data_IF_815041308209
#
_entry.id   IF_815041308209
#
_cell.length_a   1.000
_cell.length_b   1.000
_cell.length_c   1.000
_cell.angle_alpha   90.00
_cell.angle_beta   90.00
_cell.angle_gamma   90.00
#
_symmetry.space_group_name_H-M   'P 1'
#
loop_
_entity.id
_entity.type
_entity.pdbx_description
1 polymer ?
#
# COMPACT_ATOMS: atom_id res chain seq x y z
N UNK A 1 -21.16 18.80 -17.63
CA UNK A 1 -19.67 19.00 -17.92
C UNK A 1 -18.93 17.42 -17.98
N UNK A 2 -18.89 17.05 -19.41
CA UNK A 2 -18.24 15.65 -19.62
C UNK A 2 -16.79 15.49 -19.44
N UNK A 3 -16.41 15.13 -18.02
CA UNK A 3 -15.03 14.89 -17.98
C UNK A 3 -14.65 13.50 -18.33
N UNK A 4 -13.85 14.45 -19.49
CA UNK A 4 -13.09 13.59 -20.62
C UNK A 4 -11.64 13.11 -19.72
N UNK A 5 -11.79 11.89 -19.73
CA UNK A 5 -10.43 10.92 -19.22
C UNK A 5 -9.01 11.71 -19.58
N UNK A 6 -8.33 11.83 -19.16
CA UNK A 6 -6.90 12.34 -20.20
C UNK A 6 -6.57 11.47 -20.63
N UNK A 7 -5.90 12.01 -22.45
CA UNK A 7 -5.79 10.36 -23.01
C UNK A 7 -4.65 9.67 -23.27
N UNK A 8 -3.77 10.22 -22.20
CA UNK A 8 -2.66 9.31 -21.19
C UNK A 8 -3.56 8.28 -20.70
N UNK A 9 -4.61 8.32 -19.75
CA UNK A 9 -4.41 7.23 -19.22
C UNK A 9 -5.62 6.19 -20.04
N UNK A 10 -6.25 6.77 -21.50
CA UNK A 10 -6.88 6.36 -22.12
C UNK A 10 -6.05 5.30 -22.86
N UNK A 11 -4.94 5.78 -22.97
CA UNK A 11 -3.79 5.04 -23.82
C UNK A 11 -2.89 4.04 -22.62
N UNK A 12 -2.57 4.42 -21.47
CA UNK A 12 -2.59 3.33 -20.41
C UNK A 12 -3.14 2.42 -20.08
N UNK A 13 -4.26 2.89 -20.37
CA UNK A 13 -5.71 1.63 -20.31
C UNK A 13 -5.83 0.10 -21.38
N UNK A 14 -5.34 1.19 -22.77
CA UNK A 14 -5.58 0.53 -24.33
C UNK A 14 -4.16 -0.69 -24.04
N UNK A 15 -2.87 0.07 -23.83
CA UNK A 15 -2.11 -1.08 -23.69
C UNK A 15 -1.73 -1.57 -22.64
N UNK A 16 -2.53 -1.44 -21.42
CA UNK A 16 -2.46 -2.86 -20.41
C UNK A 16 -3.14 -3.82 -21.03
N UNK A 17 -4.29 -3.53 -21.69
CA UNK A 17 -5.78 -4.69 -22.31
C UNK A 17 -4.97 -5.27 -23.28
N UNK A 18 -4.48 -4.42 -24.30
CA UNK A 18 -3.13 -5.45 -25.58
C UNK A 18 -2.90 -6.00 -24.70
N UNK A 19 -1.89 -6.28 -24.02
CA UNK A 19 -1.00 -6.98 -23.78
C UNK A 19 -1.31 -8.01 -22.99
N UNK A 20 -2.33 -7.72 -22.39
CA UNK A 20 -3.41 -9.55 -21.47
C UNK A 20 -4.30 -10.00 -22.83
N UNK A 21 -4.72 -9.03 -23.88
CA UNK A 21 -5.59 -9.93 -24.80
C UNK A 21 -4.60 -10.44 -26.05
N UNK A 22 -2.87 -10.39 -26.31
CA UNK A 22 -2.00 -10.70 -26.73
C UNK A 22 -1.42 -11.87 -26.27
N UNK A 23 -1.49 -12.29 -24.84
CA UNK A 23 -1.64 -14.07 -24.36
C UNK A 23 -2.33 -14.78 -24.16
N UNK A 24 -3.03 -15.28 -24.44
CA UNK A 24 -4.30 -16.01 -23.94
C UNK A 24 -3.29 -16.58 -22.55
N UNK A 25 -2.81 -15.85 -21.39
CA UNK A 25 -2.63 -15.80 -19.88
C UNK A 25 -3.54 -16.68 -19.87
N UNK A 26 -2.97 -18.15 -19.44
CA UNK A 26 -3.74 -19.09 -18.85
C UNK A 26 -3.96 -18.76 -17.51
N UNK A 27 -4.47 -17.96 -16.97
CA UNK A 27 -4.93 -17.48 -15.22
C UNK A 27 -4.71 -18.16 -14.54
N UNK A 28 -3.02 -18.31 -14.15
CA UNK A 28 -2.93 -19.44 -13.57
C UNK A 28 -4.03 -19.41 -11.69
N UNK A 29 -4.17 -20.28 -11.82
CA UNK A 29 -5.27 -20.46 -10.27
C UNK A 29 -4.04 -20.41 -9.82
N UNK A 30 -4.11 -19.41 -8.45
CA UNK A 30 -3.79 -19.43 -7.31
C UNK A 30 -4.10 -19.76 -6.28
N UNK A 31 -3.26 -20.25 -5.39
CA UNK A 31 -3.83 -21.20 -4.19
C UNK A 31 -2.69 -20.01 -2.87
N UNK A 32 -3.29 -19.95 -1.88
CA UNK A 32 -2.83 -19.03 -1.13
C UNK A 32 -2.96 -20.21 0.52
N UNK A 33 -1.88 -20.24 1.16
CA UNK A 33 -1.62 -21.32 2.14
C UNK A 33 -1.38 -19.82 3.20
N UNK A 34 -1.34 -20.72 4.70
CA UNK A 34 -1.65 -19.19 5.78
C UNK A 34 -0.05 -18.54 5.67
N UNK A 35 1.29 -19.06 4.79
CA UNK A 35 2.49 -18.06 5.08
C UNK A 35 2.54 -17.44 3.87
N UNK A 36 1.81 -17.02 2.87
CA UNK A 36 1.79 -16.13 1.82
C UNK A 36 1.69 -14.76 2.51
N UNK A 37 3.16 -14.37 2.08
CA UNK A 37 3.07 -12.51 1.97
C UNK A 37 3.18 -12.10 0.60
N UNK A 38 3.08 -10.64 0.20
CA UNK A 38 3.11 -9.86 -0.80
C UNK A 38 5.02 -10.20 -0.59
N UNK A 39 5.58 -9.49 -1.53
CA UNK A 39 6.65 -9.19 -1.28
C UNK A 39 6.74 -7.86 -1.35
N UNK A 40 7.55 -7.13 -0.71
CA UNK A 40 8.13 -5.67 -0.40
C UNK A 40 9.28 -4.98 -0.90
N UNK A 41 9.02 -3.82 -1.56
CA UNK A 41 10.26 -3.11 -1.53
C UNK A 41 10.28 -1.75 -0.61
N UNK A 42 11.36 -1.73 0.46
CA UNK A 42 11.78 -0.72 0.58
C UNK A 42 11.89 0.47 -0.17
N UNK A 43 11.82 1.54 0.00
CA UNK A 43 11.78 2.75 -1.42
C UNK A 43 12.91 3.58 -1.14
N UNK A 44 14.11 3.91 -1.95
CA UNK A 44 15.60 4.89 -2.13
C UNK A 44 15.04 5.92 -2.43
N UNK A 45 13.89 6.33 -2.67
CA UNK A 45 13.55 7.91 -2.97
C UNK A 45 12.15 8.21 -3.23
N UNK A 46 11.80 9.30 -3.63
CA UNK A 46 10.38 9.69 -4.06
C UNK A 46 10.05 9.23 -5.30
N UNK A 47 8.45 8.80 -5.63
CA UNK A 47 7.89 8.76 -7.10
C UNK A 47 7.11 9.79 -7.71
N UNK A 48 7.23 10.50 -8.80
CA UNK A 48 7.07 11.89 -8.94
C UNK A 48 5.68 11.61 -9.60
N UNK A 49 4.80 12.46 -9.64
CA UNK A 49 3.69 12.53 -10.63
C UNK A 49 4.13 13.05 -12.57
N UNK A 50 3.84 12.07 -13.22
CA UNK A 50 4.11 12.09 -14.56
C UNK A 50 5.24 11.40 -15.05
N UNK A 51 6.44 10.65 -13.92
CA UNK A 51 7.49 9.95 -14.03
C UNK A 51 6.94 8.72 -14.69
N UNK A 52 7.82 7.87 -15.20
CA UNK A 52 7.61 6.18 -15.61
C UNK A 52 8.73 5.51 -14.53
N UNK A 53 9.09 5.91 -13.13
CA UNK A 53 9.79 5.11 -12.68
C UNK A 53 9.70 5.62 -11.09
N UNK A 54 10.22 4.44 -10.11
CA UNK A 54 9.97 4.38 -9.21
C UNK A 54 11.55 3.97 -8.46
N UNK A 55 12.02 4.72 -7.27
CA UNK A 55 13.68 4.11 -6.89
C UNK A 55 13.39 3.04 -5.68
N UNK A 56 13.76 1.99 -5.91
CA UNK A 56 14.11 1.16 -5.07
C UNK A 56 15.09 0.74 -4.31
N UNK A 57 15.57 0.12 -2.52
CA UNK A 57 16.51 0.34 -1.90
C UNK A 57 16.75 -1.38 -2.28
N UNK A 58 18.20 -1.95 -2.65
CA UNK A 58 18.41 -3.21 -2.96
C UNK A 58 18.76 -3.02 -4.63
N UNK A 59 19.44 -4.85 -4.54
CA UNK A 59 20.17 -5.27 -5.90
C UNK A 59 19.55 -6.75 -6.72
N UNK A 60 18.64 -7.04 -6.28
CA UNK A 60 18.21 -8.08 -6.95
C UNK A 60 16.76 -8.71 -7.64
N UNK A 61 16.97 -9.17 -8.76
CA UNK A 61 15.95 -9.87 -9.08
C UNK A 61 14.68 -8.63 -9.29
N UNK A 62 14.56 -7.67 -10.27
CA UNK A 62 13.71 -6.59 -10.80
C UNK A 62 12.45 -8.10 -11.38
N UNK A 63 11.60 -7.42 -11.09
CA UNK A 63 10.19 -8.09 -11.14
C UNK A 63 9.54 -7.96 -12.51
N UNK A 64 10.63 -7.81 -14.06
CA UNK A 64 10.35 -7.52 -14.94
C UNK A 64 9.08 -8.07 -15.36
N UNK A 65 8.46 -7.68 -16.03
CA UNK A 65 6.60 -8.39 -16.45
C UNK A 65 5.64 -8.88 -15.01
N UNK A 66 5.92 -8.43 -14.08
CA UNK A 66 5.28 -8.24 -13.35
C UNK A 66 4.09 -7.02 -12.86
N UNK A 67 3.07 -6.71 -12.31
CA UNK A 67 1.98 -5.98 -11.58
C UNK A 67 2.09 -5.78 -10.18
N UNK A 68 2.77 -4.45 -9.88
CA UNK A 68 3.21 -3.77 -8.30
C UNK A 68 1.64 -3.12 -7.98
N UNK A 69 2.00 -2.70 -6.94
CA UNK A 69 0.91 -1.47 -6.02
C UNK A 69 2.44 -0.59 -5.32
N UNK A 70 2.19 0.54 -5.42
CA UNK A 70 2.72 1.28 -4.83
C UNK A 70 1.84 2.64 -3.96
N UNK A 71 2.10 2.40 -2.69
CA UNK A 71 1.06 3.29 -1.52
C UNK A 71 1.88 3.79 -0.91
N UNK A 72 1.13 4.79 -0.65
CA UNK A 72 1.69 5.80 0.07
C UNK A 72 1.14 5.22 1.27
N UNK A 73 1.73 5.09 2.57
CA UNK A 73 1.37 4.77 3.83
C UNK A 73 1.34 5.89 5.07
N UNK A 74 2.30 6.91 4.65
CA UNK A 74 2.14 7.84 5.81
C UNK A 74 2.60 9.32 4.93
N UNK A 75 2.17 10.00 5.52
CA UNK A 75 1.84 11.82 4.75
C UNK A 75 1.61 12.50 5.40
N UNK A 76 0.10 12.13 6.32
CA UNK A 76 -0.75 13.16 7.12
C UNK A 76 -0.33 13.86 7.68
N UNK A 77 -0.40 15.27 7.77
CA UNK A 77 0.01 16.34 8.52
C UNK A 77 -0.89 16.61 9.98
N UNK A 78 -0.10 15.79 11.09
CA UNK A 78 -1.28 15.48 12.26
C UNK A 78 -1.60 16.37 13.18
N UNK A 79 -2.79 17.07 13.65
CA UNK A 79 -2.97 18.00 14.70
C UNK A 79 -2.14 17.48 16.48
N UNK A 80 -1.65 18.66 16.77
CA UNK A 80 -0.69 18.10 18.12
C UNK A 80 -1.58 18.56 19.39
N UNK A 81 -2.52 19.77 19.14
CA UNK A 81 -3.64 20.34 20.00
C UNK A 81 -4.72 19.18 20.34
N UNK A 82 -4.55 18.60 21.96
CA UNK A 82 -5.14 17.69 22.98
C UNK A 82 -6.57 18.67 22.93
N UNK A 83 -7.93 18.44 22.12
CA UNK A 83 -9.36 19.17 23.15
C UNK A 83 -10.32 18.14 23.12
N UNK A 84 -11.37 18.42 23.24
CA UNK A 84 -12.46 17.41 23.40
C UNK A 84 -12.79 17.05 22.06
N UNK A 85 -12.52 17.88 20.60
CA UNK A 85 -13.19 17.71 19.59
C UNK A 85 -11.65 16.36 19.14
N UNK A 86 -10.65 16.25 19.25
CA UNK A 86 -9.41 15.72 18.66
C UNK A 86 -9.84 14.45 18.58
N UNK A 87 -10.23 13.55 17.01
CA UNK A 87 -10.68 11.96 16.95
C UNK A 87 -11.82 11.88 17.39
N UNK A 88 -12.84 13.02 17.81
CA UNK A 88 -13.81 12.56 18.27
C UNK A 88 -14.96 11.94 17.28
N UNK A 89 -14.97 12.56 15.81
CA UNK A 89 -15.91 11.59 15.22
C UNK A 89 -17.56 12.76 15.05
N UNK A 90 -17.19 13.95 15.71
CA UNK A 90 -17.91 14.73 16.03
C UNK A 90 -17.58 16.13 15.43
N UNK A 91 -18.48 17.18 15.42
CA UNK A 91 -17.71 18.40 14.72
C UNK A 91 -16.46 18.16 13.80
N UNK A 92 -15.88 18.75 13.89
CA UNK A 92 -14.85 19.10 12.65
C UNK A 92 -13.32 18.74 12.78
N UNK A 93 -12.83 17.94 14.37
CA UNK A 93 -11.99 17.51 14.76
C UNK A 93 -11.96 16.49 14.20
N UNK A 94 -11.00 16.09 13.31
CA UNK A 94 -10.82 15.04 12.64
C UNK A 94 -9.28 13.99 12.95
N UNK A 95 -8.63 15.12 13.48
CA UNK A 95 -7.16 14.45 14.14
C UNK A 95 -6.07 14.93 13.16
N UNK A 96 -5.95 15.43 12.32
CA UNK A 96 -5.28 15.50 11.06
C UNK A 96 -5.65 17.00 10.59
N UNK A 97 -4.54 17.92 9.40
CA UNK A 97 -4.71 19.26 9.25
C UNK A 97 -5.21 18.82 7.62
N UNK A 98 -4.11 17.80 7.48
CA UNK A 98 -4.20 17.34 6.15
C UNK A 98 -3.73 15.93 6.06
N UNK A 99 -3.99 15.09 4.87
CA UNK A 99 -4.10 13.70 4.53
C UNK A 99 -3.05 13.82 3.58
N UNK A 100 -2.78 14.57 2.51
CA UNK A 100 -1.89 14.50 1.97
C UNK A 100 -2.44 14.02 0.69
N UNK A 101 -0.85 12.62 0.56
CA UNK A 101 -1.26 11.31 -0.18
C UNK A 101 -1.35 10.13 0.66
N UNK A 102 -1.43 10.22 2.13
CA UNK A 102 -1.86 9.24 2.53
C UNK A 102 -2.87 8.04 1.99
N UNK A 103 -2.56 6.95 2.07
CA UNK A 103 -3.85 5.60 1.68
C UNK A 103 -3.81 5.74 0.01
N UNK A 104 -3.48 6.94 -0.65
CA UNK A 104 -2.77 6.84 -1.84
C UNK A 104 -2.33 5.26 -2.40
N UNK A 105 -2.88 5.01 -3.48
CA UNK A 105 -1.85 3.64 -4.02
C UNK A 105 -2.74 3.91 -5.60
N UNK A 106 -1.20 3.46 -6.22
CA UNK A 106 -1.37 2.79 -7.70
C UNK A 106 -0.99 1.29 -8.04
N UNK A 107 -1.56 1.20 -8.70
CA UNK A 107 -1.00 0.02 -9.86
C UNK A 107 -0.48 0.28 -11.47
N UNK A 108 0.67 -0.80 -11.68
CA UNK A 108 1.36 -0.30 -12.50
C UNK A 108 2.55 -1.36 -12.87
N UNK A 109 2.45 -1.88 -14.16
CA UNK A 109 3.47 -3.02 -14.70
C UNK A 109 4.68 -2.62 -14.71
N UNK A 110 5.66 -3.63 -14.31
CA UNK A 110 7.06 -3.07 -14.16
C UNK A 110 7.71 -3.67 -15.29
N UNK A 111 8.32 -2.55 -16.42
CA UNK A 111 8.55 -3.22 -17.48
C UNK A 111 10.05 -3.39 -17.80
N UNK A 112 10.96 -3.39 -16.94
CA UNK A 112 12.69 -3.29 -17.03
C UNK A 112 13.02 -2.71 -15.44
N UNK A 113 14.49 -2.51 -15.47
CA UNK A 113 14.46 -1.42 -14.61
C UNK A 113 15.87 -0.87 -15.20
N UNK A 114 16.54 0.52 -14.42
CA UNK A 114 17.81 0.96 -14.91
C UNK A 114 18.26 1.26 -13.96
N UNK A 115 19.52 1.47 -13.76
CA UNK A 115 20.37 2.14 -12.64
C UNK A 115 20.42 3.19 -12.72
N UNK A 116 20.18 4.50 -11.90
CA UNK A 116 20.48 5.87 -12.46
C UNK A 116 20.90 6.61 -10.50
N UNK A 117 22.06 7.38 -11.06
CA UNK A 117 22.97 7.72 -9.91
C UNK A 117 23.35 7.00 -8.42
N UNK A 118 23.19 5.47 -8.58
CA UNK A 118 23.94 4.54 -7.69
C UNK A 118 22.76 3.57 -7.25
N UNK A 119 20.93 4.08 -8.10
CA UNK A 119 20.17 3.35 -7.72
C UNK A 119 19.52 2.80 -8.48
N UNK A 120 18.85 1.64 -8.27
CA UNK A 120 18.20 1.13 -8.62
C UNK A 120 16.25 1.42 -9.10
N UNK A 121 16.31 2.03 -10.23
CA UNK A 121 14.56 2.24 -10.82
C UNK A 121 14.35 1.17 -11.51
N UNK A 122 12.63 0.49 -11.38
CA UNK A 122 11.89 0.05 -11.89
C UNK A 122 11.54 0.96 -13.26
N UNK A 123 10.94 0.30 -14.37
CA UNK A 123 10.38 1.42 -15.21
C UNK A 123 9.45 0.58 -15.42
N UNK A 124 8.35 1.67 -15.45
CA UNK A 124 6.86 1.86 -15.35
C UNK A 124 6.18 1.54 -16.77
N UNK A 125 5.25 0.73 -17.05
CA UNK A 125 4.46 0.68 -18.22
C UNK A 125 3.53 2.33 -18.31
N UNK A 126 2.98 2.54 -17.65
CA UNK A 126 2.27 3.82 -17.01
C UNK A 126 3.09 5.25 -16.32
N UNK A 127 2.47 6.22 -16.51
CA UNK A 127 3.35 7.36 -15.65
C UNK A 127 2.68 7.52 -14.65
N UNK A 128 3.56 7.83 -13.54
CA UNK A 128 2.62 7.91 -12.38
C UNK A 128 1.53 9.18 -12.05
N UNK A 129 -0.02 8.96 -11.48
CA UNK A 129 -0.82 10.46 -11.32
C UNK A 129 -0.59 10.85 -9.92
N UNK A 130 -0.21 10.49 -8.52
CA UNK A 130 -0.13 10.90 -7.46
C UNK A 130 1.96 10.46 -7.18
N UNK A 131 1.74 11.83 -6.45
CA UNK A 131 3.41 12.06 -6.24
C UNK A 131 4.00 11.11 -4.63
N UNK A 132 4.33 10.22 -4.62
CA UNK A 132 5.02 9.27 -3.39
C UNK A 132 5.69 10.15 -2.85
N UNK A 133 5.88 10.31 -1.53
CA UNK A 133 6.96 10.69 -0.79
C UNK A 133 7.76 9.89 0.44
N UNK A 134 8.88 9.49 0.32
CA UNK A 134 9.41 8.77 1.35
C UNK A 134 11.26 9.76 1.89
N UNK A 135 10.38 11.14 2.31
CA UNK A 135 10.86 11.71 3.18
C UNK A 135 10.16 12.52 4.19
N UNK A 136 10.79 12.82 5.63
CA UNK A 136 10.50 13.05 6.80
C UNK A 136 9.10 12.10 7.36
N UNK A 137 8.02 12.45 7.61
CA UNK A 137 7.07 11.67 8.09
C UNK A 137 6.40 10.93 6.69
N UNK A 138 6.46 11.25 5.74
CA UNK A 138 6.38 10.44 4.63
C UNK A 138 6.81 9.43 4.28
N UNK A 139 6.02 8.27 3.99
CA UNK A 139 6.89 6.34 3.54
C UNK A 139 5.75 5.92 2.62
N UNK A 140 6.35 5.59 2.10
CA UNK A 140 5.54 4.80 0.82
C UNK A 140 5.94 3.44 0.73
N UNK A 141 5.66 2.15 0.30
CA UNK A 141 5.94 0.73 -0.06
C UNK A 141 5.80 0.26 -1.71
N UNK A 142 6.51 -0.43 -2.07
CA UNK A 142 5.92 -1.25 -3.58
C UNK A 142 5.71 -2.08 -3.29
N UNK A 143 4.89 -3.03 -3.73
CA UNK A 143 4.29 -4.36 -3.36
C UNK A 143 4.08 -4.90 -4.54
N UNK A 144 4.84 -6.43 -5.02
CA UNK A 144 3.97 -7.11 -6.03
C UNK A 144 2.72 -7.74 -5.61
N UNK A 145 1.99 -7.35 -6.66
CA UNK A 145 0.44 -7.96 -7.12
C UNK A 145 0.51 -9.51 -7.72
N UNK A 146 0.21 -10.34 -7.57
CA UNK A 146 0.13 -11.92 -7.53
C UNK A 146 -1.15 -11.47 -8.96
N UNK A 147 -1.55 -12.18 -9.74
CA UNK A 147 -1.99 -12.07 -11.11
C UNK A 147 -2.92 -13.29 -11.63
N UNK A 148 -4.31 -13.29 -10.71
CA UNK A 148 -4.92 -14.88 -10.77
C UNK A 148 -6.14 -14.83 -11.16
N UNK A 149 -6.55 -15.77 -12.15
CA UNK A 149 -8.16 -15.98 -12.87
C UNK A 149 -8.88 -16.60 -11.62
N UNK A 150 -8.54 -17.38 -10.82
CA UNK A 150 -9.21 -17.95 -9.55
C UNK A 150 -8.15 -17.86 -8.62
N UNK A 151 -8.23 -17.23 -7.34
CA UNK A 151 -7.80 -16.94 -6.26
C UNK A 151 -7.96 -17.59 -5.34
N UNK A 152 -7.68 -18.86 -4.39
CA UNK A 152 -8.04 -19.86 -3.34
C UNK A 152 -7.37 -20.02 -2.03
N UNK A 153 -8.23 -19.31 -1.26
CA UNK A 153 -7.48 -19.29 0.15
C UNK A 153 -7.40 -20.83 0.29
N UNK A 154 -6.48 -21.29 1.15
CA UNK A 154 -6.54 -22.60 1.74
C UNK A 154 -6.25 -22.75 3.40
N UNK A 155 -5.86 -21.40 4.33
CA UNK A 155 -6.03 -20.97 5.18
C UNK A 155 -6.10 -19.37 5.50
N UNK A 156 -5.96 -19.32 6.80
CA UNK A 156 -6.06 -18.23 6.56
C UNK A 156 -4.79 -17.36 6.97
N UNK A 157 -4.57 -16.07 5.96
CA UNK A 157 -3.66 -15.41 5.91
C UNK A 157 -3.42 -14.43 7.14
N UNK A 158 -2.11 -14.33 7.23
CA UNK A 158 -1.51 -13.33 8.47
C UNK A 158 -0.74 -12.41 7.69
N UNK A 159 -0.87 -11.34 7.69
CA UNK A 159 0.31 -9.90 7.13
C UNK A 159 1.15 -9.33 8.39
N UNK A 160 2.63 -9.25 8.13
CA UNK A 160 2.81 -8.37 8.85
C UNK A 160 2.64 -7.55 9.29
N UNK A 161 2.41 -6.81 9.93
CA UNK A 161 2.05 -5.29 10.66
C UNK A 161 3.17 -4.15 10.10
N UNK A 162 2.73 -3.47 9.68
CA UNK A 162 3.76 -2.44 8.87
C UNK A 162 4.41 -1.51 9.72
N UNK A 163 5.89 -2.03 10.03
CA UNK A 163 7.07 -1.68 10.53
C UNK A 163 7.86 0.11 10.15
N UNK A 164 7.55 0.77 9.68
CA UNK A 164 7.77 1.42 9.05
C UNK A 164 8.24 1.89 8.11
N UNK A 165 8.69 1.06 6.89
CA UNK A 165 9.18 0.33 6.06
C UNK A 165 8.04 -0.23 5.26
N UNK A 166 7.25 -1.47 5.74
CA UNK A 166 6.67 -2.25 4.87
C UNK A 166 5.57 -3.18 5.59
N UNK A 167 4.81 -3.90 4.95
CA UNK A 167 3.53 -4.61 5.28
C UNK A 167 2.37 -4.14 5.83
N UNK A 168 1.39 -4.48 6.62
CA UNK A 168 0.72 -3.94 6.69
C UNK A 168 -0.46 -3.84 6.17
N UNK A 169 -0.62 -4.35 4.61
CA UNK A 169 -1.35 -4.52 3.13
C UNK A 169 -1.19 -5.68 2.85
N UNK A 170 -2.30 -6.47 2.27
CA UNK A 170 -2.16 -7.30 1.68
C UNK A 170 -2.55 -7.57 -0.24
N UNK A 171 -1.78 -7.24 -0.76
CA UNK A 171 -2.53 -7.07 -2.73
C UNK A 171 -2.64 -7.92 -3.05
N UNK A 172 -3.45 -8.03 -4.31
CA UNK A 172 -3.85 -9.05 -4.68
C UNK A 172 -4.87 -8.52 -6.13
N UNK A 173 -4.95 -9.02 -7.18
CA UNK A 173 -5.36 -9.02 -8.37
C UNK A 173 -5.87 -10.65 -8.94
N UNK A 174 -7.27 -10.31 -8.53
CA UNK A 174 -8.16 -11.89 -8.95
C UNK A 174 -9.36 -11.48 -9.61
N UNK A 175 -9.51 -12.18 -10.91
CA UNK A 175 -10.92 -12.41 -11.07
C UNK A 175 -11.78 -13.25 -10.60
N UNK A 176 -11.68 -14.04 -10.06
CA UNK A 176 -12.59 -15.13 -9.09
C UNK A 176 -11.51 -14.94 -7.60
N UNK A 177 -12.15 -14.64 -6.09
CA UNK A 177 -11.89 -14.51 -4.80
C UNK A 177 -12.58 -15.74 -4.60
N UNK A 178 -11.95 -17.09 -4.42
CA UNK A 178 -12.82 -18.06 -3.41
C UNK A 178 -11.99 -17.87 -1.98
N UNK A 179 -12.72 -17.49 -0.68
CA UNK A 179 -12.39 -17.21 0.59
C UNK A 179 -12.27 -18.94 1.40
N UNK A 180 -13.28 -19.83 0.58
CA UNK A 180 -13.55 -21.29 1.66
C UNK A 180 -13.35 -20.79 3.12
N UNK A 181 -14.00 -19.70 3.31
CA UNK A 181 -14.45 -19.22 5.00
C UNK A 181 -12.90 -19.45 5.80
N UNK A 182 -11.95 -18.93 4.71
CA UNK A 182 -10.62 -18.54 5.63
C UNK A 182 -10.69 -16.92 5.48
N UNK A 183 -9.88 -16.06 6.46
CA UNK A 183 -9.71 -14.73 6.26
C UNK A 183 -8.43 -14.36 5.93
N UNK A 184 -7.82 -12.94 5.39
CA UNK A 184 -6.92 -12.21 5.33
C UNK A 184 -6.86 -11.40 6.42
N UNK A 185 -6.07 -11.94 7.15
CA UNK A 185 -5.65 -10.65 8.44
C UNK A 185 -4.49 -9.80 8.41
N UNK A 186 -4.88 -8.81 7.73
CA UNK A 186 -3.54 -7.78 8.04
C UNK A 186 -3.62 -7.46 9.36
N UNK A 187 -2.46 -6.46 9.82
CA UNK A 187 -2.56 -5.74 11.08
C UNK A 187 -2.55 -4.09 11.07
N UNK A 188 -2.86 -3.68 9.29
CA UNK A 188 -3.12 -2.43 8.84
C UNK A 188 -1.51 -1.17 9.57
N UNK A 189 -1.54 -0.19 9.50
CA UNK A 189 -0.71 0.35 10.58
C UNK A 189 -0.91 0.05 12.19
N UNK A 190 0.81 0.20 12.41
CA UNK A 190 0.98 0.02 13.84
C UNK A 190 -0.07 1.03 14.79
N UNK A 191 -0.43 0.74 15.83
CA UNK A 191 -0.88 1.83 16.76
C UNK A 191 0.22 2.94 17.04
N UNK A 192 0.41 4.44 17.51
CA UNK A 192 0.81 5.52 17.96
C UNK A 192 1.60 4.82 19.39
N UNK A 193 2.96 4.79 19.75
CA UNK A 193 3.72 4.66 20.98
C UNK A 193 2.82 5.34 22.52
N UNK A 194 2.44 4.60 23.01
CA UNK A 194 1.72 5.00 24.32
C UNK A 194 2.83 6.41 24.98
N UNK A 195 2.18 7.55 25.32
CA UNK A 195 3.18 8.26 25.61
C UNK A 195 3.07 7.68 27.21
N UNK A 196 4.49 7.19 27.84
CA UNK A 196 4.55 7.13 29.02
C UNK A 196 4.56 7.99 30.28
N UNK A 197 3.71 9.06 30.10
CA UNK A 197 3.96 9.85 31.40
C UNK A 197 3.39 9.49 32.41
N UNK A 198 4.34 8.83 33.05
CA UNK A 198 4.38 8.43 34.40
C UNK A 198 3.60 7.30 34.80
N UNK A 199 3.52 5.94 34.94
CA UNK A 199 3.03 5.00 35.33
C UNK A 199 3.45 3.89 35.70
N UNK A 200 4.33 3.81 36.62
CA UNK A 200 5.69 2.51 37.02
C UNK A 200 5.51 1.31 36.87
N UNK A 201 4.84 0.64 35.90
CA UNK A 201 4.86 -0.52 35.74
C UNK A 201 4.79 -1.28 34.29
N UNK A 202 5.92 -1.78 34.00
CA UNK A 202 6.22 -2.40 32.73
C UNK A 202 5.66 -3.40 32.01
N UNK A 203 4.52 -3.53 30.79
CA UNK A 203 4.60 -4.43 30.02
C UNK A 203 4.06 -3.63 28.65
N UNK A 204 4.52 -3.99 27.76
CA UNK A 204 3.94 -3.07 26.69
C UNK A 204 2.31 -3.14 26.17
N UNK A 205 2.11 -1.98 26.69
CA UNK A 205 0.94 -1.57 25.97
C UNK A 205 0.46 -0.60 24.85
N UNK A 206 0.70 -1.03 23.91
CA UNK A 206 -0.15 -0.28 22.79
C UNK A 206 -1.19 0.27 23.70
N UNK A 207 -1.88 1.45 23.10
CA UNK A 207 -3.05 2.22 23.46
C UNK A 207 -4.38 1.28 23.16
N UNK A 208 -4.43 0.90 23.70
CA UNK A 208 -6.18 -0.43 23.93
C UNK A 208 -6.74 0.25 24.90
N UNK A 209 -7.88 1.34 24.41
CA UNK A 209 -8.65 2.01 25.33
C UNK A 209 -9.64 1.16 25.85
N UNK A 210 -9.45 0.29 27.47
CA UNK A 210 -10.21 -0.03 28.26
C UNK A 210 -11.85 0.65 28.49
N UNK A 211 -11.60 1.60 28.26
CA UNK A 211 -12.42 2.28 28.18
C UNK A 211 -14.47 2.06 27.25
N UNK A 212 -14.10 0.83 26.76
CA UNK A 212 -14.83 0.80 25.24
C UNK A 212 -15.41 2.05 24.23
N UNK A 213 -14.81 2.65 24.15
CA UNK A 213 -14.31 3.50 23.15
C UNK A 213 -13.73 2.91 22.17
N UNK A 214 -13.83 1.96 21.09
CA UNK A 214 -13.14 1.51 20.37
C UNK A 214 -13.07 2.69 19.34
N UNK A 215 -11.59 3.28 19.49
CA UNK A 215 -11.51 3.65 18.72
C UNK A 215 -11.10 2.61 17.24
N UNK A 216 -12.00 2.06 16.64
CA UNK A 216 -11.91 1.36 15.45
C UNK A 216 -11.07 2.18 14.32
N UNK A 217 -10.14 2.17 14.41
CA UNK A 217 -8.96 1.62 13.24
C UNK A 217 -9.72 1.08 11.93
N UNK A 218 -10.71 1.82 11.73
CA UNK A 218 -11.42 1.34 10.38
C UNK A 218 -11.14 3.05 9.70
N UNK A 219 -10.00 2.37 9.53
CA UNK A 219 -8.80 3.44 8.52
C UNK A 219 -8.85 2.18 7.16
N UNK A 220 -9.93 2.85 6.29
CA UNK A 220 -10.90 2.41 5.19
C UNK A 220 -9.35 2.10 4.39
#
# INVERSE_FOLDING_TARGET
QNQTAPLSLLLCFLALASLVASQQVLFKNCSFPRDTQNLFHSVAGAGTTNERGIPISGTADVFVSQIIMIIQMQDATIVQDDSALYGSGTGTGTGYKDLRNTGAYEFNFVTGSATREGQVWLQLSCPLENTFTNRGIGSFQVITVPHCGTAELTDTIFCDAWDGETGGVFALYAETLNMNNFNIRCLGFRGGPANDQNDGESSARYVRSDDGRDGDAAKG
#
